data_IF_450462858637
#
_entry.id   IF_450462858637
#
_cell.length_a   1.000
_cell.length_b   1.000
_cell.length_c   1.000
_cell.angle_alpha   90.00
_cell.angle_beta   90.00
_cell.angle_gamma   90.00
#
_symmetry.space_group_name_H-M   'P 1'
#
loop_
_entity.id
_entity.type
_entity.pdbx_description
1 polymer ?
#
# COMPACT_ATOMS: atom_id res chain seq x y z
N UNK A 1 20.46 24.60 11.59
CA UNK A 1 20.98 22.95 11.81
C UNK A 1 19.62 22.00 12.11
N UNK A 2 19.43 21.24 11.51
CA UNK A 2 17.89 20.16 12.13
C UNK A 2 18.53 19.08 12.34
N UNK A 3 18.04 18.71 13.87
CA UNK A 3 18.51 17.91 14.71
C UNK A 3 17.55 16.66 14.06
N UNK A 4 18.20 15.51 13.33
CA UNK A 4 17.41 14.37 13.23
C UNK A 4 17.34 13.45 14.52
N UNK A 5 15.95 13.42 15.52
CA UNK A 5 15.66 13.07 16.78
C UNK A 5 15.36 11.10 16.37
N UNK A 6 15.80 10.14 16.45
CA UNK A 6 15.12 8.78 16.10
C UNK A 6 13.94 8.60 16.72
N UNK A 7 13.09 8.09 15.76
CA UNK A 7 11.73 7.73 16.25
C UNK A 7 11.87 6.41 16.85
N UNK A 8 11.49 6.84 18.23
CA UNK A 8 11.56 5.72 19.73
C UNK A 8 10.36 4.83 19.66
N UNK A 9 9.69 3.85 18.52
CA UNK A 9 8.43 2.86 18.49
C UNK A 9 8.15 2.37 20.18
N UNK A 10 7.56 2.96 20.56
CA UNK A 10 7.34 1.83 22.16
C UNK A 10 6.45 0.52 21.42
N UNK A 11 6.96 -0.69 22.16
CA UNK A 11 5.64 -1.82 21.78
C UNK A 11 4.21 -2.29 22.03
N UNK A 12 3.54 -1.06 22.27
CA UNK A 12 2.09 -0.94 22.39
C UNK A 12 1.64 -0.75 21.14
N UNK A 13 2.23 0.35 20.50
CA UNK A 13 1.92 1.28 19.46
C UNK A 13 0.78 0.16 18.56
N UNK A 14 1.70 -1.14 18.21
CA UNK A 14 0.43 -1.71 16.93
C UNK A 14 -0.56 -2.42 17.68
N UNK A 15 -0.28 -2.79 19.17
CA UNK A 15 -1.78 -3.46 19.96
C UNK A 15 -2.92 -2.47 19.45
N UNK A 16 -3.02 -1.28 19.71
CA UNK A 16 -3.75 -0.30 20.06
C UNK A 16 -4.29 0.39 18.56
N UNK A 17 -3.81 0.01 17.71
CA UNK A 17 -4.50 0.52 16.42
C UNK A 17 -5.33 -0.37 15.96
N UNK A 18 -6.28 0.37 14.95
CA UNK A 18 -7.17 -0.77 14.23
C UNK A 18 -7.20 -1.77 13.31
N UNK A 19 -6.26 -0.80 12.70
CA UNK A 19 -5.33 -1.80 11.56
C UNK A 19 -3.99 -1.70 11.49
N UNK A 20 -3.10 -2.58 10.44
CA UNK A 20 -1.58 -2.15 10.17
C UNK A 20 -1.44 -1.97 8.96
N UNK A 21 -0.63 -0.67 8.40
CA UNK A 21 -0.73 -0.62 6.60
C UNK A 21 0.53 -0.79 6.17
N UNK A 22 1.50 -1.68 5.31
CA UNK A 22 2.53 -2.01 5.31
C UNK A 22 3.29 -0.75 4.15
N UNK A 23 4.93 -0.36 4.35
CA UNK A 23 4.89 0.49 3.66
C UNK A 23 4.90 -0.27 2.12
N UNK A 24 4.80 0.88 0.85
CA UNK A 24 4.62 0.92 -0.60
C UNK A 24 5.28 -0.08 -0.77
N UNK A 25 5.15 -1.57 -1.27
CA UNK A 25 6.25 -2.18 -1.75
C UNK A 25 6.20 -2.60 -3.52
N UNK A 26 6.98 -2.93 -3.96
CA UNK A 26 7.20 -3.29 -5.01
C UNK A 26 7.57 -4.75 -5.43
N UNK A 27 7.43 -5.14 -6.79
CA UNK A 27 7.71 -7.18 -6.96
C UNK A 27 9.25 -7.19 -6.31
N UNK A 28 9.66 -6.13 -6.20
CA UNK A 28 11.42 -6.64 -6.17
C UNK A 28 12.24 -5.83 -5.21
N UNK A 29 11.40 -4.43 -4.88
CA UNK A 29 11.99 -3.79 -4.06
C UNK A 29 12.31 -2.35 -4.82
N UNK A 30 12.88 -1.43 -4.20
CA UNK A 30 12.85 0.02 -4.80
C UNK A 30 14.42 0.34 -4.49
N UNK A 31 15.18 0.57 -5.30
CA UNK A 31 16.08 1.45 -4.96
C UNK A 31 16.44 2.85 -4.31
N UNK A 32 16.30 2.63 -2.87
CA UNK A 32 16.15 3.69 -2.01
C UNK A 32 18.33 4.09 -2.04
N UNK A 33 18.23 5.38 -2.60
CA UNK A 33 19.19 6.08 -2.48
C UNK A 33 19.48 6.98 -1.02
N UNK A 34 20.96 7.31 -0.83
CA UNK A 34 21.11 7.19 0.65
C UNK A 34 20.70 9.19 0.81
N UNK A 35 20.20 9.69 -0.23
CA UNK A 35 19.82 11.12 -0.25
C UNK A 35 18.21 11.57 0.07
N UNK A 36 17.78 9.96 0.53
CA UNK A 36 16.00 10.86 1.22
C UNK A 36 16.17 11.25 2.70
N UNK A 37 15.66 11.90 3.14
CA UNK A 37 15.21 12.97 4.24
C UNK A 37 13.85 12.97 4.18
N UNK A 38 13.95 13.22 5.70
CA UNK A 38 12.85 13.55 6.32
C UNK A 38 12.86 15.42 7.05
N UNK A 39 12.23 15.96 7.21
CA UNK A 39 11.78 16.90 7.78
C UNK A 39 10.95 17.35 8.82
N UNK A 40 10.64 17.54 9.94
CA UNK A 40 9.71 17.70 10.66
C UNK A 40 9.70 19.57 10.82
N UNK A 41 8.45 20.03 11.05
CA UNK A 41 8.17 21.11 11.11
C UNK A 41 8.42 21.69 12.75
N UNK A 42 8.68 22.80 12.95
CA UNK A 42 8.70 22.97 14.13
C UNK A 42 7.71 22.89 15.18
N UNK A 43 6.66 22.93 14.83
CA UNK A 43 4.91 22.45 15.88
C UNK A 43 5.31 21.18 15.76
N UNK A 44 5.84 20.40 15.08
CA UNK A 44 5.83 19.02 15.08
C UNK A 44 4.92 17.87 14.45
N UNK A 45 3.71 18.99 13.96
CA UNK A 45 2.40 18.26 13.06
C UNK A 45 2.44 18.18 11.82
N UNK A 46 3.79 18.48 11.18
CA UNK A 46 3.65 18.85 9.73
C UNK A 46 5.23 17.98 9.68
N UNK A 47 5.28 17.06 8.62
CA UNK A 47 6.07 16.72 8.08
C UNK A 47 6.64 16.51 6.27
N UNK A 48 7.79 16.58 6.10
CA UNK A 48 8.18 16.63 4.67
C UNK A 48 9.75 15.73 4.44
N UNK A 49 8.99 14.55 3.54
CA UNK A 49 9.49 12.96 3.23
C UNK A 49 9.77 13.01 1.77
N UNK A 50 11.18 12.60 1.54
CA UNK A 50 11.45 12.34 -0.14
C UNK A 50 11.83 11.01 0.18
N UNK A 51 11.44 10.01 0.46
CA UNK A 51 11.42 8.44 0.91
C UNK A 51 10.69 7.87 -0.78
N UNK A 52 10.89 7.50 -1.12
CA UNK A 52 10.43 6.38 -2.27
C UNK A 52 9.49 4.90 -1.70
N UNK A 53 9.57 4.16 -2.69
CA UNK A 53 8.74 3.02 -2.30
C UNK A 53 9.89 2.25 -1.34
N UNK A 54 9.14 0.88 -0.33
CA UNK A 54 10.26 0.08 0.33
C UNK A 54 11.15 0.00 -0.69
N UNK A 55 12.29 -0.52 0.38
CA UNK A 55 13.78 -1.17 -0.43
C UNK A 55 13.52 -2.72 -0.45
N UNK A 56 12.85 -3.65 0.53
CA UNK A 56 12.46 -4.32 0.39
C UNK A 56 11.00 -4.87 -0.43
N UNK A 57 11.37 -5.96 -0.84
CA UNK A 57 10.21 -6.55 -1.96
C UNK A 57 9.14 -7.17 -1.83
N UNK A 58 8.08 -7.11 -2.47
CA UNK A 58 6.80 -7.44 -1.41
C UNK A 58 6.70 -8.57 -0.50
N UNK A 59 7.71 -10.12 -1.15
CA UNK A 59 7.84 -10.73 -0.43
C UNK A 59 8.21 -11.21 1.09
N UNK A 60 9.13 -10.13 1.21
CA UNK A 60 9.63 -9.57 2.90
C UNK A 60 8.30 -9.55 3.49
N UNK A 61 7.35 -8.34 2.77
CA UNK A 61 5.63 -8.24 3.99
C UNK A 61 4.63 -9.67 3.74
N UNK A 62 5.11 -9.86 3.20
CA UNK A 62 4.04 -11.51 3.04
C UNK A 62 4.52 -12.39 4.19
N UNK A 63 6.19 -12.27 3.90
CA UNK A 63 6.41 -13.04 5.30
C UNK A 63 6.33 -12.31 6.26
N UNK A 64 6.45 -11.45 7.11
CA UNK A 64 6.51 -10.31 7.92
C UNK A 64 5.00 -10.52 8.11
N UNK A 65 3.88 -10.50 7.35
CA UNK A 65 2.69 -10.54 7.79
C UNK A 65 2.22 -12.13 7.95
N UNK A 66 2.61 -13.05 7.60
CA UNK A 66 2.46 -14.40 7.78
C UNK A 66 2.79 -14.61 8.99
N UNK A 67 3.96 -14.38 9.35
CA UNK A 67 4.93 -14.66 10.43
C UNK A 67 3.76 -13.62 11.67
N UNK A 68 3.38 -12.90 11.60
CA UNK A 68 2.95 -12.04 12.88
C UNK A 68 1.42 -12.96 13.15
N UNK A 69 0.41 -12.84 11.70
CA UNK A 69 -0.71 -13.86 11.34
C UNK A 69 -0.60 -15.35 12.74
N UNK A 70 0.38 -16.23 12.09
CA UNK A 70 0.22 -17.17 12.49
C UNK A 70 0.85 -17.03 14.07
N UNK A 71 1.32 -16.54 15.10
CA UNK A 71 2.19 -15.90 16.17
C UNK A 71 0.78 -15.23 16.62
N UNK A 72 -0.13 -14.68 16.17
CA UNK A 72 -0.97 -13.72 16.83
C UNK A 72 -1.99 -14.52 17.66
N UNK A 73 -2.25 -14.14 18.89
CA UNK A 73 -2.84 -14.92 19.84
C UNK A 73 -4.86 -15.52 19.20
N UNK A 74 -5.04 -16.60 20.03
CA UNK A 74 -6.26 -17.02 19.59
C UNK A 74 -7.26 -15.67 19.55
N UNK A 75 -8.19 -15.33 18.34
CA UNK A 75 -9.01 -14.36 19.11
C UNK A 75 -8.83 -12.98 18.42
N UNK A 76 -7.55 -12.85 17.75
CA UNK A 76 -7.15 -11.83 17.24
C UNK A 76 -7.89 -11.49 16.13
N UNK A 77 -8.58 -10.19 15.53
CA UNK A 77 -9.20 -10.16 14.36
C UNK A 77 -8.39 -8.70 13.46
N UNK A 78 -7.54 -8.26 14.44
CA UNK A 78 -6.74 -6.80 13.61
C UNK A 78 -6.10 -7.41 11.95
N UNK A 79 -6.58 -6.33 11.12
CA UNK A 79 -6.22 -6.13 10.05
C UNK A 79 -5.01 -6.07 9.44
N UNK A 80 -4.39 -6.33 7.81
CA UNK A 80 -3.17 -5.93 7.82
C UNK A 80 -3.71 -5.25 6.24
N UNK A 81 -3.22 -4.22 5.76
CA UNK A 81 -3.31 -3.62 4.55
C UNK A 81 -2.14 -3.75 3.99
N UNK A 82 -1.83 -4.59 2.94
CA UNK A 82 -0.18 -4.54 2.15
C UNK A 82 -0.52 -3.60 1.11
N UNK A 83 0.00 -2.28 1.31
CA UNK A 83 0.54 -1.50 0.59
C UNK A 83 1.55 -2.07 -0.45
N UNK A 84 0.94 -2.05 -2.02
CA UNK A 84 1.64 -1.98 -3.56
C UNK A 84 1.55 -0.90 -4.37
N UNK A 85 2.36 -1.06 -5.32
CA UNK A 85 2.41 -0.21 -6.48
C UNK A 85 3.30 -1.14 -7.82
N UNK A 86 2.57 -0.44 -8.79
CA UNK A 86 3.12 -1.34 -10.25
C UNK A 86 2.75 -0.34 -11.27
N UNK A 87 3.47 -0.24 -12.26
CA UNK A 87 3.43 0.53 -13.53
C UNK A 87 2.97 -0.51 -14.70
N UNK A 88 2.78 -1.62 -14.39
CA UNK A 88 2.97 -2.85 -15.05
C UNK A 88 1.61 -4.14 -14.86
N UNK A 89 0.75 -4.57 -15.70
CA UNK A 89 -0.60 -4.94 -15.02
C UNK A 89 0.06 -6.46 -15.40
N UNK A 90 1.09 -6.77 -15.64
CA UNK A 90 1.52 -8.09 -15.15
C UNK A 90 2.05 -8.42 -13.78
N UNK A 91 3.35 -7.31 -13.61
CA UNK A 91 3.54 -7.39 -12.24
C UNK A 91 2.40 -6.87 -11.35
N UNK A 92 1.64 -6.61 -11.37
CA UNK A 92 0.79 -6.21 -10.81
C UNK A 92 -0.35 -7.56 -10.04
N UNK A 93 -0.59 -8.39 -11.24
CA UNK A 93 -1.29 -9.62 -11.10
C UNK A 93 -0.46 -10.94 -10.76
N UNK A 94 0.50 -10.39 -10.77
CA UNK A 94 2.28 -11.18 -10.25
C UNK A 94 2.20 -11.44 -8.61
N UNK A 95 1.58 -9.93 -8.46
CA UNK A 95 2.03 -9.26 -6.80
C UNK A 95 0.77 -9.59 -6.24
N UNK A 96 -0.64 -9.46 -6.91
CA UNK A 96 -2.20 -9.96 -6.19
C UNK A 96 -2.21 -11.63 -6.03
N UNK A 97 -1.35 -12.42 -7.37
CA UNK A 97 -1.55 -13.73 -7.07
C UNK A 97 -0.59 -13.92 -5.69
N UNK A 98 0.36 -13.66 -4.96
CA UNK A 98 1.41 -13.95 -3.92
C UNK A 98 0.45 -13.13 -2.44
N UNK A 99 -0.53 -12.48 -2.84
CA UNK A 99 -0.86 -11.84 -1.57
C UNK A 99 -2.26 -12.95 -1.66
N UNK A 100 -2.98 -13.10 -2.68
CA UNK A 100 -3.92 -14.33 -2.43
C UNK A 100 -3.67 -15.84 -2.31
N UNK A 101 -2.55 -16.09 -2.29
CA UNK A 101 -1.58 -17.52 -1.50
C UNK A 101 -1.70 -17.02 0.06
N UNK A 102 -1.21 -15.94 0.16
CA UNK A 102 -1.36 -15.95 1.77
C UNK A 102 -2.61 -15.92 2.63
N UNK A 103 -3.59 -15.35 1.33
CA UNK A 103 -5.16 -15.27 2.42
C UNK A 103 -5.67 -16.67 2.05
N UNK A 104 -5.08 -17.62 1.50
CA UNK A 104 -5.20 -18.83 0.68
C UNK A 104 -5.11 -19.46 2.33
N UNK A 105 -4.11 -19.25 2.45
CA UNK A 105 -2.95 -19.92 4.01
C UNK A 105 -3.84 -19.54 5.05
N UNK A 106 -4.73 -18.41 5.26
CA UNK A 106 -5.22 -17.97 6.76
C UNK A 106 -6.71 -18.21 6.74
N UNK A 107 -7.17 -18.76 5.14
CA UNK A 107 -8.95 -18.84 5.02
C UNK A 107 -9.44 -17.37 5.05
N UNK A 108 -9.08 -16.72 4.78
CA UNK A 108 -9.32 -15.09 5.09
C UNK A 108 -10.51 -14.77 4.41
N UNK A 109 -10.63 -15.58 3.64
CA UNK A 109 -11.95 -15.16 2.65
C UNK A 109 -13.39 -16.33 3.75
N UNK A 110 -13.72 -17.14 4.07
CA UNK A 110 -13.53 -17.79 4.77
C UNK A 110 -14.46 -16.91 6.51
N UNK A 111 -13.68 -16.00 6.53
CA UNK A 111 -13.84 -14.78 7.74
C UNK A 111 -15.08 -13.74 7.29
N UNK A 112 -15.81 -13.24 8.51
CA UNK A 112 -16.86 -12.02 8.43
C UNK A 112 -16.19 -10.94 8.11
N UNK A 113 -15.02 -10.96 7.84
CA UNK A 113 -14.09 -9.90 7.31
C UNK A 113 -13.14 -9.90 6.79
N UNK A 114 -12.45 -9.84 5.91
CA UNK A 114 -10.62 -9.59 5.80
C UNK A 114 -9.91 -9.00 6.65
N UNK A 115 -8.80 -10.28 6.91
CA UNK A 115 -7.78 -9.29 7.96
C UNK A 115 -6.59 -9.36 7.14
N UNK A 116 -6.57 -9.53 5.20
CA UNK A 116 -5.68 -9.29 4.69
C UNK A 116 -5.92 -8.70 3.38
N UNK A 117 -6.34 -6.86 3.72
CA UNK A 117 -6.39 -6.22 2.61
C UNK A 117 -5.44 -5.72 1.79
N UNK A 118 -6.01 -5.22 0.70
CA UNK A 118 -4.67 -4.89 -0.38
C UNK A 118 -5.04 -3.15 -0.91
N UNK A 119 -4.01 -2.28 -0.52
CA UNK A 119 -3.57 -1.06 -0.86
C UNK A 119 -3.15 -1.08 -2.36
N UNK A 120 -3.76 -0.31 -3.61
CA UNK A 120 -2.12 0.33 -4.90
C UNK A 120 -2.28 1.52 -4.58
N UNK A 121 -1.39 1.70 -3.93
CA UNK A 121 -0.76 3.76 -4.20
C UNK A 121 -0.48 3.52 -5.56
N UNK A 122 -1.08 5.07 -5.90
CA UNK A 122 -1.22 5.57 -7.27
C UNK A 122 -0.37 6.58 -7.17
N UNK A 123 -0.17 7.28 -5.59
CA UNK A 123 0.33 9.04 -5.03
C UNK A 123 0.88 9.31 -5.51
N UNK A 124 2.10 8.30 -5.03
CA UNK A 124 3.82 8.81 -4.33
C UNK A 124 4.53 9.71 -5.63
N UNK A 125 4.90 10.72 -5.01
CA UNK A 125 5.33 11.78 -6.15
C UNK A 125 7.27 11.97 -6.26
N UNK A 126 7.42 10.81 -5.29
CA UNK A 126 9.01 11.07 -4.87
C UNK A 126 9.44 10.26 -6.08
N UNK A 127 9.36 9.76 -7.45
CA UNK A 127 9.90 8.92 -8.54
C UNK A 127 10.00 9.85 -9.70
N UNK A 128 11.69 9.81 -9.74
CA UNK A 128 12.31 11.34 -10.45
C UNK A 128 11.29 10.98 -11.83
N UNK A 129 11.35 11.86 -12.82
CA UNK A 129 10.63 12.26 -14.35
C UNK A 129 9.23 11.28 -14.41
N UNK A 130 8.57 10.52 -13.53
CA UNK A 130 7.24 10.19 -13.88
C UNK A 130 6.11 10.83 -12.77
N UNK A 131 5.41 11.47 -13.11
CA UNK A 131 4.05 12.09 -12.26
C UNK A 131 3.63 10.29 -11.83
N UNK A 132 3.13 10.66 -10.78
CA UNK A 132 1.97 9.67 -9.80
C UNK A 132 1.36 9.35 -10.77
N UNK A 133 1.09 7.72 -11.13
CA UNK A 133 0.59 6.91 -11.71
C UNK A 133 -1.60 7.64 -12.11
N UNK A 134 -1.78 8.04 -10.74
CA UNK A 134 -2.93 8.74 -10.72
C UNK A 134 -3.12 10.17 -11.22
N UNK A 135 -2.12 10.65 -11.64
CA UNK A 135 -2.34 11.94 -12.61
C UNK A 135 -2.69 11.83 -14.50
N UNK A 136 -2.02 10.90 -14.40
CA UNK A 136 -2.42 9.93 -15.82
C UNK A 136 -3.46 8.80 -16.32
N UNK A 137 -4.43 8.76 -16.27
CA UNK A 137 -5.65 8.11 -16.44
C UNK A 137 -5.43 6.90 -17.42
N UNK A 138 -4.98 7.40 -18.43
CA UNK A 138 -4.79 6.70 -19.35
C UNK A 138 -3.54 5.27 -19.16
N UNK A 139 -2.86 5.55 -18.41
CA UNK A 139 -1.84 4.95 -17.68
C UNK A 139 -2.49 3.80 -16.26
N UNK A 140 -3.60 4.52 -15.95
CA UNK A 140 -3.88 4.19 -14.79
C UNK A 140 -5.29 2.99 -15.07
N UNK A 141 -5.62 3.03 -15.86
CA UNK A 141 -6.92 2.43 -16.54
C UNK A 141 -6.83 0.78 -16.36
N UNK A 142 -5.35 0.04 -17.19
CA UNK A 142 -4.64 -1.09 -17.57
C UNK A 142 -4.44 -2.04 -16.13
N UNK A 143 -4.51 -0.57 -15.16
CA UNK A 143 -3.99 -1.15 -13.60
C UNK A 143 -5.24 -1.15 -12.52
N UNK A 144 -6.22 -0.87 -12.92
CA UNK A 144 -7.75 -1.11 -11.96
C UNK A 144 -8.37 -2.28 -12.93
N UNK A 145 -8.00 -2.52 -14.12
CA UNK A 145 -8.95 -3.43 -14.91
C UNK A 145 -8.08 -4.28 -14.03
N UNK A 146 -7.45 -4.49 -13.97
CA UNK A 146 -6.48 -6.11 -13.40
C UNK A 146 -7.14 -5.71 -11.71
N UNK A 147 -7.07 -4.60 -10.98
CA UNK A 147 -8.01 -4.67 -9.82
C UNK A 147 -9.67 -5.45 -9.59
N UNK A 148 -9.76 -4.53 -10.51
CA UNK A 148 -11.23 -5.44 -10.82
C UNK A 148 -11.64 -6.98 -10.97
N UNK A 149 -10.71 -7.35 -11.73
CA UNK A 149 -10.49 -9.14 -12.16
C UNK A 149 -10.31 -9.70 -11.46
N UNK A 150 -9.51 -9.15 -10.02
CA UNK A 150 -9.38 -9.90 -9.05
C UNK A 150 -10.00 -9.46 -7.93
N UNK A 151 -11.23 -8.63 -7.74
CA UNK A 151 -12.36 -8.15 -7.20
C UNK A 151 -13.48 -9.54 -7.56
N UNK A 152 -13.70 -9.03 -9.07
CA UNK A 152 -15.02 -9.67 -9.39
C UNK A 152 -14.57 -11.67 -9.07
N UNK A 153 -13.26 -12.23 -9.34
CA UNK A 153 -12.94 -13.16 -9.02
C UNK A 153 -13.02 -13.91 -7.23
N UNK A 154 -12.92 -12.91 -6.75
CA UNK A 154 -12.98 -13.31 -5.39
C UNK A 154 -13.60 -11.62 -4.55
N UNK A 155 -15.03 -11.98 -4.56
CA UNK A 155 -15.75 -10.42 -3.89
C UNK A 155 -15.24 -10.49 -2.82
N UNK A 156 -14.70 -11.38 -1.60
CA UNK A 156 -14.45 -11.31 -0.01
C UNK A 156 -12.78 -10.00 0.16
N UNK A 157 -12.05 -10.23 -1.23
CA UNK A 157 -11.08 -9.67 -1.13
C UNK A 157 -11.08 -7.95 -1.39
N UNK A 158 -10.72 -7.36 -0.07
CA UNK A 158 -10.57 -5.73 0.26
C UNK A 158 -9.80 -5.01 -0.44
N UNK A 159 -9.84 -3.91 -1.36
CA UNK A 159 -8.74 -3.26 -2.28
C UNK A 159 -9.49 -2.40 -1.75
N UNK A 160 -8.40 -1.18 -1.80
CA UNK A 160 -8.40 0.42 -1.63
C UNK A 160 -7.55 0.91 -2.56
N UNK A 161 -7.40 1.95 -2.86
CA UNK A 161 -6.71 2.81 -3.50
C UNK A 161 -6.44 4.04 -3.24
N UNK A 162 -4.80 4.19 -3.02
CA UNK A 162 -4.80 5.48 -2.18
C UNK A 162 -4.38 6.69 -3.74
N UNK A 163 -5.24 7.35 -3.46
CA UNK A 163 -4.86 8.63 -4.65
C UNK A 163 -4.23 9.79 -4.44
N UNK A 164 -3.01 10.71 -4.86
CA UNK A 164 -2.46 11.92 -4.95
C UNK A 164 -3.62 12.56 -4.28
N UNK A 165 -3.08 13.76 -3.52
CA UNK A 165 -4.52 15.14 -3.71
C UNK A 165 -4.74 15.63 -4.84
N UNK A 166 -5.67 16.06 -5.35
CA UNK A 166 -5.94 16.68 -6.39
C UNK A 166 -6.22 18.01 -5.96
N UNK A 167 -5.93 19.07 -6.74
CA UNK A 167 -5.64 20.28 -6.71
C UNK A 167 -6.69 21.02 -7.67
N UNK A 168 -7.09 20.50 -8.81
CA UNK A 168 -8.19 20.98 -10.03
C UNK A 168 -9.41 19.99 -9.53
N UNK A 169 -10.54 20.45 -9.94
CA UNK A 169 -12.09 19.35 -9.48
C UNK A 169 -11.59 18.72 -10.84
N UNK A 170 -11.33 19.06 -12.53
CA UNK A 170 -11.21 18.13 -13.36
C UNK A 170 -10.58 17.13 -13.02
N UNK A 171 -9.29 16.93 -12.49
CA UNK A 171 -8.39 15.58 -12.12
C UNK A 171 -9.45 14.53 -11.20
N UNK A 172 -10.21 15.10 -10.22
CA UNK A 172 -11.22 14.68 -9.65
C UNK A 172 -12.48 13.54 -10.08
N UNK A 173 -12.95 14.24 -11.18
CA UNK A 173 -14.07 13.89 -12.53
C UNK A 173 -13.57 13.09 -13.38
N UNK A 174 -11.94 13.07 -13.40
CA UNK A 174 -11.78 12.18 -14.44
C UNK A 174 -11.39 10.80 -13.80
N UNK A 175 -11.14 11.21 -12.37
CA UNK A 175 -10.60 9.71 -11.66
C UNK A 175 -11.76 8.56 -11.88
N UNK A 176 -12.86 9.81 -11.07
CA UNK A 176 -14.01 9.12 -10.94
C UNK A 176 -15.11 8.42 -12.16
N UNK A 177 -14.57 9.06 -13.20
CA UNK A 177 -15.16 7.95 -14.51
C UNK A 177 -14.20 6.90 -14.74
N UNK A 178 -13.11 7.27 -14.56
CA UNK A 178 -11.86 6.01 -15.05
C UNK A 178 -12.46 4.67 -13.68
N UNK A 179 -12.79 5.15 -12.44
CA UNK A 179 -12.58 4.03 -11.57
C UNK A 179 -14.35 3.58 -11.58
N UNK A 180 -15.60 4.49 -11.76
CA UNK A 180 -16.58 4.00 -12.52
C UNK A 180 -17.16 3.57 -13.66
N UNK A 181 -16.59 3.56 -14.74
CA UNK A 181 -16.33 3.01 -16.17
C UNK A 181 -16.11 1.42 -15.94
#
# INVERSE_FOLDING_TARGET
>A
MVTVRRIHVSPPLINSSCAVTTRTATLTGFNETVQKKVAFTKDTITSLNSYGYSPHPLSNYIKYVDTILTSAPAGSTKPFIISITSSSPISLGSMLNSIQELRSKFHDADGATSRIAVELNTSCPNIKGSPPPAYNFPCLTPILDVLADYFWKDRTLVLGLKLPPYVYSTQFNDLVKAVAG
#
